data_IF_367066523285
#
_entry.id   IF_367066523285
#
_cell.length_a   1.000
_cell.length_b   1.000
_cell.length_c   1.000
_cell.angle_alpha   90.00
_cell.angle_beta   90.00
_cell.angle_gamma   90.00
#
_symmetry.space_group_name_H-M   'P 1'
#
loop_
_entity.id
_entity.type
_entity.pdbx_description
1 polymer ?
#
# COMPACT_ATOMS: atom_id res chain seq x y z
N UNK A 1 -21.13 -2.29 -11.80
CA UNK A 1 -19.80 -1.24 -12.43
C UNK A 1 -20.02 -0.31 -11.08
N UNK A 2 -19.20 0.36 -10.44
CA UNK A 2 -19.27 0.97 -9.30
C UNK A 2 -18.10 2.47 -9.08
N UNK A 3 -18.51 3.54 -8.73
CA UNK A 3 -17.66 4.36 -8.72
C UNK A 3 -16.52 4.12 -7.33
N UNK A 4 -15.35 4.03 -7.17
CA UNK A 4 -14.34 4.20 -6.22
C UNK A 4 -13.08 4.84 -6.38
N UNK A 5 -12.12 4.74 -5.52
CA UNK A 5 -10.76 5.43 -5.57
C UNK A 5 -10.04 4.24 -5.31
N UNK A 6 -8.87 4.59 -6.15
CA UNK A 6 -7.78 3.68 -6.02
C UNK A 6 -6.87 4.66 -4.70
N UNK A 7 -6.73 4.00 -3.92
CA UNK A 7 -4.97 5.02 -2.91
C UNK A 7 -3.56 4.00 -3.48
N UNK A 8 -2.70 4.50 -4.14
CA UNK A 8 -1.62 4.03 -3.96
C UNK A 8 -0.78 4.95 -2.66
N UNK A 9 0.05 4.34 -2.35
CA UNK A 9 1.16 4.43 -0.96
C UNK A 9 2.46 4.09 -1.47
N UNK A 10 3.28 5.40 -1.52
CA UNK A 10 4.80 4.51 -2.28
C UNK A 10 5.60 4.84 -0.36
N UNK A 11 6.19 3.56 -0.23
CA UNK A 11 6.85 3.13 1.11
C UNK A 11 8.32 2.77 0.44
N UNK A 12 9.18 2.51 1.40
CA UNK A 12 10.18 1.81 1.34
C UNK A 12 10.19 0.13 2.20
N UNK A 13 10.56 -0.57 1.85
CA UNK A 13 11.00 -2.37 2.21
C UNK A 13 11.65 -1.92 3.54
N UNK A 14 12.65 -0.92 3.88
CA UNK A 14 13.42 -0.66 4.93
C UNK A 14 12.42 0.17 5.79
N UNK A 15 11.34 0.52 5.91
CA UNK A 15 10.47 1.80 6.66
C UNK A 15 9.66 0.83 7.57
N UNK A 16 10.03 1.33 8.96
CA UNK A 16 9.65 0.74 10.81
C UNK A 16 8.74 1.08 10.75
N UNK A 17 7.64 1.23 11.43
CA UNK A 17 6.62 1.43 12.42
C UNK A 17 6.61 0.35 13.75
N UNK A 18 6.86 1.03 14.86
CA UNK A 18 7.02 0.11 15.67
C UNK A 18 8.02 -1.06 15.99
N UNK A 19 8.74 -1.01 14.98
CA UNK A 19 9.93 -2.27 14.28
C UNK A 19 8.93 -3.43 13.60
N UNK A 20 8.13 -3.33 12.56
CA UNK A 20 6.92 -3.32 11.88
C UNK A 20 7.65 -2.52 10.68
N UNK A 21 7.10 -3.72 9.38
CA UNK A 21 7.25 -2.76 8.29
C UNK A 21 6.32 -1.99 7.90
N UNK A 22 6.78 -0.91 7.13
CA UNK A 22 4.98 0.12 7.35
C UNK A 22 3.93 -0.50 6.21
N UNK A 23 4.75 -1.17 5.23
CA UNK A 23 3.81 -1.55 3.77
C UNK A 23 2.65 -2.44 4.89
N UNK A 24 3.69 -3.51 5.51
CA UNK A 24 2.81 -4.74 6.06
C UNK A 24 1.96 -4.01 7.49
N UNK A 25 2.35 -2.80 8.12
CA UNK A 25 1.45 -1.98 8.87
C UNK A 25 -0.06 -1.45 7.90
N UNK A 26 0.49 -0.81 6.79
CA UNK A 26 -0.91 -0.66 5.72
C UNK A 26 -1.71 -1.60 5.65
N UNK A 27 -1.60 -2.94 4.86
CA UNK A 27 -2.15 -3.86 4.61
C UNK A 27 -2.94 -4.09 5.96
N UNK A 28 -2.43 -4.78 7.10
CA UNK A 28 -3.51 -5.09 8.56
C UNK A 28 -4.44 -4.28 8.63
N UNK A 29 -3.85 -2.44 8.74
CA UNK A 29 -5.11 -1.86 8.82
C UNK A 29 -5.81 -1.59 8.14
N UNK A 30 -5.28 -1.75 6.70
CA UNK A 30 -6.46 -1.64 6.20
C UNK A 30 -7.78 -2.81 6.08
N UNK A 31 -6.97 -3.86 6.63
CA UNK A 31 -7.94 -5.38 6.49
C UNK A 31 -8.48 -4.74 7.88
N UNK A 32 -8.36 -4.46 9.21
CA UNK A 32 -8.79 -4.24 10.19
C UNK A 32 -9.71 -2.88 10.34
N UNK A 33 -9.92 -2.03 9.24
CA UNK A 33 -10.97 -0.96 8.69
C UNK A 33 -11.88 -1.56 7.94
N UNK A 34 -11.98 -2.58 7.33
CA UNK A 34 -12.52 -3.61 6.61
C UNK A 34 -12.56 -2.97 5.21
N UNK A 35 -11.52 -2.85 4.91
CA UNK A 35 -11.76 -2.27 3.45
C UNK A 35 -11.65 -3.31 2.55
N UNK A 36 -11.88 -2.93 1.30
CA UNK A 36 -12.10 -4.14 -0.20
C UNK A 36 -10.88 -5.62 0.02
N UNK A 37 -9.64 -4.88 -0.03
CA UNK A 37 -8.30 -5.79 -0.05
C UNK A 37 -7.36 -4.65 0.04
N UNK A 38 -6.15 -4.88 -0.06
CA UNK A 38 -5.11 -4.28 -0.36
C UNK A 38 -3.98 -4.95 -0.78
N UNK A 39 -3.35 -4.64 -1.88
CA UNK A 39 -1.84 -5.10 -2.47
C UNK A 39 -0.51 -4.60 -2.08
N UNK A 40 0.26 -5.23 -2.12
CA UNK A 40 1.90 -4.75 -1.57
C UNK A 40 2.94 -5.17 -2.66
N UNK A 41 3.17 -4.39 -3.98
CA UNK A 41 4.26 -5.02 -4.47
C UNK A 41 5.49 -4.37 -4.42
N UNK A 42 6.83 -5.04 -4.31
CA UNK A 42 7.63 -4.43 -4.38
C UNK A 42 8.34 -4.55 -5.40
N UNK A 43 9.10 -2.95 -6.00
CA UNK A 43 9.92 -2.59 -7.18
C UNK A 43 11.51 -3.35 -7.33
N UNK A 44 11.93 -2.81 -8.36
CA UNK A 44 13.20 -3.61 -8.76
C UNK A 44 13.78 -2.08 -8.79
N UNK A 45 14.07 -1.23 -8.56
CA UNK A 45 14.49 0.33 -8.37
C UNK A 45 13.27 1.16 -8.15
N UNK A 46 13.67 2.65 -7.58
CA UNK A 46 13.43 3.65 -7.41
C UNK A 46 13.90 4.80 -6.99
N UNK A 47 13.85 6.28 -6.64
CA UNK A 47 14.61 6.93 -5.71
C UNK A 47 13.05 7.97 -5.48
N UNK A 48 13.24 8.57 -4.37
CA UNK A 48 12.34 9.49 -3.53
C UNK A 48 12.60 10.61 -3.50
N UNK A 49 12.23 11.38 -2.43
CA UNK A 49 12.68 12.76 -2.52
C UNK A 49 14.66 12.99 -2.02
N UNK A 50 14.95 12.37 -1.56
CA UNK A 50 16.20 12.03 -1.40
C UNK A 50 17.37 12.15 -2.66
N UNK A 51 16.70 11.72 -3.63
CA UNK A 51 17.26 11.64 -5.05
C UNK A 51 18.33 10.74 -4.87
N UNK A 52 18.21 9.82 -4.12
CA UNK A 52 19.10 8.39 -4.20
C UNK A 52 18.52 7.12 -4.96
N UNK A 53 18.82 6.45 -5.74
CA UNK A 53 18.75 5.15 -6.38
C UNK A 53 18.74 4.40 -5.57
N UNK A 54 17.66 4.09 -5.19
CA UNK A 54 17.67 2.48 -4.72
C UNK A 54 17.23 1.06 -5.49
N UNK A 55 18.09 0.18 -5.48
CA UNK A 55 18.21 -1.11 -6.50
C UNK A 55 19.10 -2.31 -5.75
N UNK A 56 18.74 -3.26 -6.34
CA UNK A 56 19.38 -4.71 -6.03
C UNK A 56 20.83 -4.68 -6.48
N UNK A 57 21.66 -3.93 -6.35
CA UNK A 57 23.02 -4.15 -6.81
C UNK A 57 24.11 -4.90 -5.53
N UNK A 58 24.77 -5.68 -5.82
CA UNK A 58 25.25 -6.74 -5.26
C UNK A 58 26.33 -6.41 -4.17
N UNK A 59 26.57 -4.95 -3.79
CA UNK A 59 27.83 -4.82 -3.04
C UNK A 59 26.78 -3.54 -2.11
N UNK A 60 25.47 -3.20 -2.13
CA UNK A 60 24.93 -2.65 -1.16
C UNK A 60 24.17 -3.20 -0.30
N UNK A 61 24.99 -3.08 1.14
CA UNK A 61 24.50 -3.96 1.98
C UNK A 61 22.99 -3.40 3.11
N UNK A 62 22.63 -2.56 2.39
CA UNK A 62 20.70 -2.17 2.96
C UNK A 62 20.43 -1.74 1.29
N UNK A 63 19.48 -2.58 0.74
CA UNK A 63 18.45 -2.53 -0.51
C UNK A 63 17.23 -2.23 0.59
N UNK A 64 17.22 -0.75 0.21
CA UNK A 64 16.13 0.15 0.69
C UNK A 64 14.76 -0.03 -0.89
N UNK A 65 14.29 -1.67 -1.11
CA UNK A 65 13.24 -1.19 -2.13
C UNK A 65 12.00 -0.38 -2.20
N UNK A 66 11.65 0.01 -3.32
CA UNK A 66 10.32 0.83 -3.40
C UNK A 66 9.14 -0.14 -3.32
N UNK A 67 8.89 -0.09 -2.03
CA UNK A 67 6.92 -0.82 -1.96
C UNK A 67 5.92 -0.15 -2.29
N UNK A 68 4.90 -0.78 -2.97
CA UNK A 68 3.86 0.30 -3.18
C UNK A 68 2.73 -0.45 -2.25
N UNK A 69 1.85 0.15 -1.87
CA UNK A 69 0.63 -0.78 -1.10
C UNK A 69 -1.20 0.19 -2.20
N UNK A 70 -1.49 -0.69 -2.74
CA UNK A 70 -2.78 -0.02 -3.60
C UNK A 70 -3.92 -0.59 -2.97
N UNK A 71 -4.63 0.27 -2.80
CA UNK A 71 -6.05 0.04 -2.41
C UNK A 71 -6.92 0.07 -2.95
N UNK A 72 -8.05 -0.52 -3.31
CA UNK A 72 -9.12 0.29 -4.36
C UNK A 72 -10.43 -0.08 -3.52
N UNK A 73 -11.43 1.16 -3.07
CA UNK A 73 -12.61 0.50 -2.30
C UNK A 73 -13.50 1.79 -2.94
N UNK A 74 -14.90 2.08 -2.47
CA UNK A 74 -15.30 3.21 -1.96
C UNK A 74 -14.96 4.78 -1.68
N UNK A 75 -15.20 5.94 -2.87
CA UNK A 75 -14.09 6.77 -1.39
C UNK A 75 -14.49 6.99 0.01
N UNK A 76 -16.08 6.89 0.24
CA UNK A 76 -16.43 6.89 1.66
C UNK A 76 -15.30 5.86 2.61
N UNK A 77 -14.97 4.76 2.16
CA UNK A 77 -14.26 4.02 3.38
C UNK A 77 -12.29 4.48 2.89
N UNK A 78 -12.30 4.80 1.75
CA UNK A 78 -10.72 5.72 1.51
C UNK A 78 -10.59 6.41 2.34
N UNK A 79 -11.33 7.54 2.42
CA UNK A 79 -11.42 8.89 3.06
C UNK A 79 -11.16 8.07 4.85
N UNK A 80 -12.29 7.52 5.17
CA UNK A 80 -12.13 7.29 6.81
C UNK A 80 -10.92 6.53 7.07
N UNK A 81 -10.22 6.11 5.74
CA UNK A 81 -8.71 5.35 6.20
C UNK A 81 -7.75 5.98 6.24
N UNK A 82 -7.85 7.32 5.59
CA UNK A 82 -6.38 8.33 5.44
C UNK A 82 -5.71 8.92 6.68
N UNK A 83 -6.54 8.87 8.03
CA UNK A 83 -5.92 9.27 8.89
C UNK A 83 -5.00 8.03 9.75
N UNK A 84 -5.58 6.82 9.41
CA UNK A 84 -4.58 5.63 9.96
C UNK A 84 -3.42 5.71 9.09
N UNK A 85 -3.80 6.09 7.58
CA UNK A 85 -2.04 6.12 6.57
C UNK A 85 -1.49 7.52 7.59
N UNK A 86 -1.79 8.43 7.19
CA UNK A 86 -1.57 9.62 7.93
C UNK A 86 -0.09 9.34 9.33
N UNK A 87 -0.79 8.44 9.61
CA UNK A 87 0.17 7.77 11.21
C UNK A 87 1.00 7.48 10.70
N UNK A 88 1.19 6.08 9.63
CA UNK A 88 2.18 5.25 9.42
C UNK A 88 2.83 5.87 8.30
N UNK A 89 2.61 7.19 7.56
CA UNK A 89 3.24 8.02 6.46
C UNK A 89 3.40 8.83 6.48
N UNK A 90 3.80 10.03 7.99
CA UNK A 90 4.29 11.21 8.34
C UNK A 90 5.05 12.19 7.64
N UNK A 91 5.17 11.21 6.56
CA UNK A 91 6.44 11.91 5.49
C UNK A 91 6.37 10.99 4.53
N UNK A 92 6.23 11.19 2.87
CA UNK A 92 6.64 10.33 1.87
C UNK A 92 5.29 10.96 0.66
N UNK A 93 5.29 9.73 -0.24
CA UNK A 93 4.08 10.17 -1.31
C UNK A 93 3.15 9.23 -1.03
N UNK A 94 1.66 9.70 -1.31
CA UNK A 94 0.38 9.02 -1.38
C UNK A 94 -0.55 9.39 -2.54
N UNK A 95 -1.67 8.63 -3.26
CA UNK A 95 -1.97 9.61 -4.18
C UNK A 95 -3.33 8.60 -4.22
N UNK A 96 -4.20 9.68 -4.36
CA UNK A 96 -5.84 9.22 -5.05
C UNK A 96 -6.21 9.42 -5.86
N UNK A 97 -6.60 8.04 -7.20
CA UNK A 97 -7.30 8.41 -8.32
C UNK A 97 -8.69 7.77 -8.21
N UNK A 98 -9.55 8.50 -9.11
CA UNK A 98 -10.92 7.89 -8.98
C UNK A 98 -10.87 6.75 -10.33
N UNK A 99 -11.36 5.79 -9.88
CA UNK A 99 -11.22 4.22 -10.57
C UNK A 99 -12.81 4.10 -10.91
N UNK A 100 -13.43 3.20 -12.24
CA UNK A 100 -14.51 2.32 -12.04
C UNK A 100 -14.54 0.84 -11.77
N UNK A 101 -15.00 0.72 -11.12
CA UNK A 101 -15.16 -0.96 -10.09
C UNK A 101 -15.66 -1.82 -10.87
N UNK A 102 -15.65 -2.61 -11.35
CA UNK A 102 -16.75 -4.02 -12.61
C UNK A 102 -16.58 -4.86 -11.64
N UNK A 103 -16.29 -5.68 -10.95
CA UNK A 103 -16.32 -6.83 -10.14
C UNK A 103 -16.22 -6.29 -8.81
N UNK A 104 -16.93 -6.51 -7.74
CA UNK A 104 -16.46 -6.38 -6.38
C UNK A 104 -16.78 -7.90 -5.91
N UNK A 105 -16.34 -9.13 -5.77
CA UNK A 105 -16.61 -9.94 -5.21
C UNK A 105 -15.77 -10.91 -4.23
N UNK A 106 -16.23 -11.05 -2.64
CA UNK A 106 -14.96 -11.49 -1.95
C UNK A 106 -15.47 -13.35 -2.57
N UNK A 107 -14.34 -13.48 -3.53
CA UNK A 107 -14.17 -15.00 -3.86
C UNK A 107 -14.61 -15.85 -2.69
N UNK A 108 -15.32 -16.61 -2.71
CA UNK A 108 -16.02 -17.42 -1.32
C UNK A 108 -14.90 -18.10 -1.23
N UNK A 109 -13.63 -18.57 -0.46
CA UNK A 109 -12.99 -19.73 -0.58
C UNK A 109 -14.03 -20.66 -0.74
N UNK A 110 -13.91 -21.54 -1.41
CA UNK A 110 -14.19 -23.03 -1.54
C UNK A 110 -13.30 -23.74 -0.48
N UNK A 111 -14.15 -24.11 0.34
CA UNK A 111 -13.72 -24.73 1.66
C UNK A 111 -13.00 -26.29 0.44
N UNK A 112 -12.13 -26.41 0.38
CA UNK A 112 -11.38 -27.99 -0.37
C UNK A 112 -11.40 -28.23 0.81
N UNK A 113 -11.91 -29.59 1.21
CA UNK A 113 -12.47 -30.91 2.08
C UNK A 113 -10.33 -31.13 2.17
#
# INVERSE_FOLDING_TARGET
MSDGLRLTAFVSDSDLWHHKPVYHEIVRRAQKAGLAGASAFRGIEGYGATGRIHTTRILSLADELPTIVIIVDTRAKIEAFLPQLDELIPGGLATLEPVEILHFSAARQRRAM
#
